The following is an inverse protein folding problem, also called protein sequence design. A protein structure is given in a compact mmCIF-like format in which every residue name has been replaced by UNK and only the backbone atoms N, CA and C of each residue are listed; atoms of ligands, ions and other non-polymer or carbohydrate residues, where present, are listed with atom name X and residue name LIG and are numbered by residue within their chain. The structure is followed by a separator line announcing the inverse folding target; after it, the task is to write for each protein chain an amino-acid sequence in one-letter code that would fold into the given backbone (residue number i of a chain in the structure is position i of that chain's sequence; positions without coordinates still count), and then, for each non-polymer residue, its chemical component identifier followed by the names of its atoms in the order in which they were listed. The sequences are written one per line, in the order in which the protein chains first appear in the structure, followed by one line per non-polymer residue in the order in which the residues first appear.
data_IF_757234694202
#
_entry.id   IF_757234694202
#
_cell.length_a   1.000
_cell.length_b   1.000
_cell.length_c   1.000
_cell.angle_alpha   90.00
_cell.angle_beta   90.00
_cell.angle_gamma   90.00
#
_symmetry.space_group_name_H-M   'P 1'
#
loop_
_entity.id
_entity.type
_entity.pdbx_description
1 polymer ?
#
# COMPACT_ATOMS: atom_id res chain seq x y z
N UNK A 1 -11.62 -9.14 -2.32
CA UNK A 1 -11.54 -8.40 -1.46
C UNK A 1 -11.30 -6.89 -2.07
N UNK A 2 -11.54 -5.75 -1.14
CA UNK A 2 -11.76 -4.61 -1.43
C UNK A 2 -11.14 -4.15 -0.77
N UNK A 3 -9.70 -3.00 -1.13
CA UNK A 3 -8.89 -2.25 -0.63
C UNK A 3 -9.20 -0.74 -0.84
N UNK A 4 -8.97 -0.33 0.67
CA UNK A 4 -9.39 0.77 0.60
C UNK A 4 -8.19 1.63 0.51
N UNK A 5 -8.66 3.03 0.35
CA UNK A 5 -7.42 4.12 0.05
C UNK A 5 -6.37 3.90 1.50
N UNK A 6 -6.61 3.65 2.41
CA UNK A 6 -6.08 3.43 3.75
C UNK A 6 -5.34 2.54 4.08
N UNK A 7 -5.81 1.07 3.14
CA UNK A 7 -4.55 -0.71 2.90
C UNK A 7 -3.32 -0.17 2.08
N UNK A 8 -3.73 1.08 1.17
CA UNK A 8 -2.78 1.38 -0.05
C UNK A 8 -1.71 2.03 1.11
N UNK A 9 -2.21 3.41 1.95
CA UNK A 9 -1.09 3.75 2.56
C UNK A 9 -0.42 3.15 3.30
N UNK A 10 -0.73 1.86 4.24
CA UNK A 10 -0.03 1.10 4.87
C UNK A 10 0.91 0.21 4.32
N UNK A 11 0.10 -0.54 2.98
CA UNK A 11 1.15 -0.94 2.07
C UNK A 11 2.18 -0.19 1.60
N UNK A 12 2.26 1.00 1.59
CA UNK A 12 3.09 1.93 0.73
C UNK A 12 4.36 1.96 2.26
N UNK A 13 3.71 2.28 3.24
CA UNK A 13 4.46 2.40 4.69
C UNK A 13 5.13 1.04 5.04
N UNK A 14 4.50 -0.10 4.81
CA UNK A 14 5.12 -1.48 5.02
C UNK A 14 6.54 -1.30 4.33
N UNK A 15 6.44 -1.25 3.27
CA UNK A 15 7.53 -1.38 1.97
C UNK A 15 8.75 -0.63 2.37
N UNK A 16 8.07 0.42 2.82
CA UNK A 16 9.04 1.88 2.92
C UNK A 16 9.96 1.43 4.60
N UNK A 17 9.45 0.49 5.10
CA UNK A 17 10.07 -0.05 6.39
C UNK A 17 11.03 -0.67 6.38
N UNK A 18 10.72 -1.95 4.87
CA UNK A 18 11.64 -3.10 4.66
C UNK A 18 12.45 -2.46 4.10
N UNK A 19 12.70 -1.56 3.10
CA UNK A 19 13.65 -1.09 2.44
C UNK A 19 14.75 -0.87 3.17
N UNK A 20 15.87 -1.11 2.49
CA UNK A 20 17.17 -0.77 2.80
C UNK A 20 17.78 1.17 3.09
N UNK A 21 17.11 1.75 2.45
CA UNK A 21 16.47 3.06 2.32
C UNK A 21 15.81 3.75 1.57
N UNK A 22 15.83 5.14 1.76
CA UNK A 22 14.27 5.84 0.63
C UNK A 22 14.46 5.71 -0.49
N UNK A 23 15.61 5.73 -1.13
CA UNK A 23 16.30 5.76 -2.18
C UNK A 23 16.05 4.42 -2.99
N UNK A 24 16.11 3.02 -2.18
CA UNK A 24 15.99 1.78 -2.40
C UNK A 24 14.62 1.86 -2.20
N UNK A 25 13.78 2.17 -1.86
CA UNK A 25 12.09 2.16 -1.52
C UNK A 25 11.24 2.87 -3.10
N UNK A 26 12.08 4.09 -3.10
CA UNK A 26 11.30 4.52 -4.34
C UNK A 26 11.93 4.32 -5.82
N UNK A 27 12.99 3.44 -5.68
CA UNK A 27 13.39 2.57 -7.37
C UNK A 27 12.64 1.44 -7.07
N UNK A 28 11.93 1.14 -5.99
CA UNK A 28 11.28 -0.66 -6.03
C UNK A 28 10.29 -0.65 -7.26
N UNK A 29 9.75 -2.07 -7.28
CA UNK A 29 8.95 -1.62 -8.49
C UNK A 29 7.69 -2.30 -7.81
N UNK A 30 7.59 -2.43 -6.39
CA UNK A 30 6.26 -2.71 -5.45
C UNK A 30 5.61 -0.82 -4.96
N UNK A 31 6.89 0.01 -4.75
CA UNK A 31 6.38 1.23 -4.45
C UNK A 31 5.80 2.18 -5.49
N UNK A 32 7.07 1.78 -6.83
CA UNK A 32 6.02 2.38 -7.88
C UNK A 32 4.97 1.95 -7.91
N UNK A 33 4.43 0.86 -7.74
CA UNK A 33 3.01 0.41 -8.39
C UNK A 33 2.12 0.81 -7.46
N UNK A 34 2.41 0.35 -6.26
CA UNK A 34 1.37 1.08 -5.14
C UNK A 34 1.33 2.74 -4.91
N UNK A 35 2.35 3.70 -5.80
CA UNK A 35 1.99 4.97 -6.08
C UNK A 35 1.22 5.31 -6.80
N UNK A 36 1.51 4.36 -8.22
CA UNK A 36 0.15 4.42 -8.97
C UNK A 36 -0.99 4.19 -8.68
N UNK A 37 -1.46 2.85 -8.50
CA UNK A 37 -2.10 3.14 -7.42
C UNK A 37 -3.37 3.93 -6.54
N UNK A 38 -2.24 4.45 -5.77
CA UNK A 38 -3.01 5.90 -4.81
C UNK A 38 -3.32 7.09 -5.50
N UNK A 39 -2.24 7.22 -6.52
CA UNK A 39 -2.27 8.28 -8.05
C UNK A 39 -4.22 8.09 -8.54
N UNK A 40 -4.03 6.84 -8.76
CA UNK A 40 -5.20 5.86 -9.99
C UNK A 40 -6.73 6.83 -8.69
N UNK A 41 -6.65 6.32 -7.44
CA UNK A 41 -7.69 6.03 -6.54
C UNK A 41 -8.15 7.70 -6.15
N UNK A 42 -7.28 8.48 -6.30
CA UNK A 42 -7.27 9.97 -6.19
C UNK A 42 -7.75 10.92 -6.94
N UNK A 43 -7.49 10.18 -8.30
CA UNK A 43 -7.88 11.04 -9.76
C UNK A 43 -9.31 10.53 -10.58
N UNK A 44 -9.60 9.36 -9.91
CA UNK A 44 -11.09 8.83 -9.88
C UNK A 44 -12.09 8.69 -9.01
N UNK A 45 -11.47 9.13 -7.34
CA UNK A 45 -12.33 9.45 -6.49
C UNK A 45 -12.54 8.11 -6.19
N UNK A 46 -12.11 6.91 -6.51
CA UNK A 46 -12.65 5.37 -5.82
C UNK A 46 -12.49 5.84 -4.12
N UNK A 47 -13.91 5.03 -3.70
CA UNK A 47 -13.55 4.94 -2.10
C UNK A 47 -12.89 3.39 -1.66
N UNK A 48 -13.25 2.53 -2.70
CA UNK A 48 -12.66 0.96 -2.52
C UNK A 48 -12.11 0.55 -4.16
N UNK A 49 -11.24 -0.38 -4.15
CA UNK A 49 -11.56 -1.46 -5.31
C UNK A 49 -11.41 -2.55 -5.04
N UNK A 50 -11.98 -3.08 -6.09
CA UNK A 50 -11.88 -4.78 -5.94
C UNK A 50 -10.61 -5.43 -6.46
N UNK A 51 -10.59 -6.35 -5.94
CA UNK A 51 -9.48 -6.93 -6.57
C UNK A 51 -9.04 -7.58 -7.64
N UNK A 52 -10.11 -7.80 -8.67
CA UNK A 52 -10.42 -8.01 -10.32
C UNK A 52 -9.96 -6.74 -10.96
N UNK A 53 -10.08 -5.21 -10.21
CA UNK A 53 -9.60 -3.70 -11.13
C UNK A 53 -8.18 -4.03 -11.01
N UNK A 54 -7.19 -4.63 -10.17
CA UNK A 54 -5.62 -4.19 -9.90
C UNK A 54 -4.92 -5.23 -10.77
N UNK A 55 -3.89 -4.71 -11.43
CA UNK A 55 -2.75 -5.52 -12.39
C UNK A 55 -2.12 -6.54 -11.08
N UNK A 56 -1.57 -7.63 -11.81
CA UNK A 56 -0.39 -8.16 -10.83
C UNK A 56 0.70 -7.56 -10.22
N UNK A 57 1.19 -6.58 -10.41
CA UNK A 57 2.25 -5.91 -9.70
C UNK A 57 1.75 -5.35 -8.79
N UNK A 58 0.11 -4.63 -8.62
CA UNK A 58 -0.63 -4.08 -7.69
C UNK A 58 -0.70 -5.09 -6.67
N UNK A 59 -1.14 -6.40 -6.73
CA UNK A 59 -1.62 -7.48 -6.25
C UNK A 59 -0.45 -7.55 -5.71
N UNK A 60 0.67 -7.98 -6.14
CA UNK A 60 1.94 -8.49 -5.49
C UNK A 60 2.44 -7.30 -4.62
N UNK A 61 2.33 -6.47 -4.44
CA UNK A 61 2.93 -5.18 -3.83
C UNK A 61 1.64 -4.65 -2.71
N UNK A 62 0.38 -5.31 -2.68
CA UNK A 62 -0.47 -5.66 -1.37
C UNK A 62 0.03 -6.73 -0.48
N UNK A 63 0.36 -7.70 -1.07
CA UNK A 63 0.47 -8.99 -0.37
C UNK A 63 0.98 -8.44 1.05
N UNK A 64 1.75 -8.02 0.78
CA UNK A 64 2.46 -7.19 2.34
C UNK A 64 1.97 -7.12 3.35
N UNK A 65 0.28 -6.52 2.85
CA UNK A 65 -0.77 -6.83 4.12
C UNK A 65 -0.75 -7.57 5.07
N UNK A 66 -0.68 -8.64 4.05
CA UNK A 66 -0.75 -10.07 4.71
C UNK A 66 0.40 -10.57 5.71
N UNK A 67 1.31 -9.65 5.55
CA UNK A 67 2.67 -9.87 6.13
C UNK A 67 3.23 -9.11 7.10
N UNK A 68 1.92 -8.34 7.45
CA UNK A 68 2.57 -6.80 8.19
C UNK A 68 1.83 -7.47 9.52
N UNK A 69 2.34 -7.50 10.72
CA UNK A 69 2.06 -7.85 11.95
C UNK A 69 0.66 -7.24 12.44
N UNK A 70 -0.24 -7.60 12.99
CA UNK A 70 -1.12 -7.36 13.53
C UNK A 70 -1.02 -6.90 14.38
N UNK A 71 -0.80 -5.36 14.97
CA UNK A 71 -0.53 -4.42 15.83
C UNK A 71 0.54 -3.36 15.96
N UNK A 72 -0.23 -2.46 15.81
CA UNK A 72 0.30 -1.24 16.88
C UNK A 72 -0.57 0.20 16.58
N UNK A 73 -1.90 -0.43 16.48
CA UNK A 73 -3.08 0.73 16.76
C UNK A 73 -2.78 0.99 18.07
N UNK A 74 -1.79 1.31 18.55
CA UNK A 74 -1.43 2.36 19.67
C UNK A 74 -2.15 3.31 20.07
N UNK A 75 -3.45 3.52 20.66
CA UNK A 75 -3.73 4.90 20.74
C UNK A 75 -3.15 5.71 21.75
N UNK A 76 -1.90 6.66 21.26
CA UNK A 76 -1.51 7.67 21.79
C UNK A 76 -3.00 8.98 22.90
N UNK A 77 -2.91 8.03 24.16
CA UNK A 77 -3.59 9.00 25.01
C UNK A 77 -3.00 10.53 25.41
N UNK A 78 -3.92 10.96 25.49
CA UNK A 78 -3.34 12.75 25.94
C UNK A 78 -4.55 12.93 26.56
#
# INVERSE_FOLDING_TARGET
MNFAISDIEVAIEGWRQRASSDEAFATSAEACALARLYGAVIVYGCEALADAELDDAQRDALQILSKLPVGQSSPSSH
#
